data_IF_858561833086
#
_entry.id   IF_858561833086
#
_cell.length_a   1.000
_cell.length_b   1.000
_cell.length_c   1.000
_cell.angle_alpha   90.00
_cell.angle_beta   90.00
_cell.angle_gamma   90.00
#
_symmetry.space_group_name_H-M   'P 1'
#
loop_
_entity.id
_entity.type
_entity.pdbx_description
1 polymer ?
#
# COMPACT_ATOMS: atom_id res chain seq x y z
N UNK A 1 15.29 -46.14 -30.68
CA UNK A 1 14.18 -45.64 -31.76
C UNK A 1 13.29 -45.16 -29.82
N UNK A 2 13.09 -43.91 -29.85
CA UNK A 2 12.57 -42.91 -29.23
C UNK A 2 11.83 -42.56 -30.65
N UNK A 3 10.03 -41.83 -30.57
CA UNK A 3 9.79 -41.46 -29.42
C UNK A 3 8.08 -41.23 -29.24
N UNK A 4 7.77 -41.26 -28.02
CA UNK A 4 6.56 -40.06 -27.51
C UNK A 4 5.37 -40.48 -26.95
N UNK A 5 5.38 -39.09 -26.00
CA UNK A 5 4.30 -38.77 -25.31
C UNK A 5 3.57 -39.50 -23.84
N UNK A 6 5.11 -39.07 -22.43
CA UNK A 6 4.16 -38.59 -21.51
C UNK A 6 2.82 -38.08 -21.18
N UNK A 7 2.14 -37.86 -20.65
CA UNK A 7 1.56 -37.36 -19.55
C UNK A 7 1.06 -38.12 -18.22
N UNK A 8 1.08 -37.63 -17.05
CA UNK A 8 1.28 -38.10 -15.46
C UNK A 8 0.53 -36.75 -15.19
N UNK A 9 -0.70 -37.14 -14.50
CA UNK A 9 -1.24 -36.39 -13.35
C UNK A 9 -0.80 -36.67 -12.10
N UNK A 10 -1.17 -35.49 -11.12
CA UNK A 10 -0.75 -35.46 -9.72
C UNK A 10 0.38 -34.10 -10.09
N UNK A 11 0.09 -33.42 -8.82
CA UNK A 11 -0.58 -33.87 -6.96
C UNK A 11 -0.96 -31.81 -7.17
N UNK A 12 -2.42 -31.99 -6.57
CA UNK A 12 -2.86 -30.41 -5.99
C UNK A 12 -3.09 -30.86 -4.63
N UNK A 13 -2.53 -29.90 -3.91
CA UNK A 13 -2.96 -29.77 -2.24
C UNK A 13 -3.12 -28.54 -1.75
N UNK A 14 -4.60 -28.61 -1.53
CA UNK A 14 -5.37 -27.82 -0.68
C UNK A 14 -5.61 -28.32 0.44
N UNK A 15 -4.56 -27.14 1.61
CA UNK A 15 -4.78 -27.15 2.82
C UNK A 15 -5.77 -26.22 3.41
N UNK A 16 -6.95 -26.76 3.73
CA UNK A 16 -8.49 -25.73 4.14
C UNK A 16 -8.16 -26.23 5.78
N UNK A 17 -7.91 -24.63 6.09
CA UNK A 17 -8.35 -25.01 7.96
C UNK A 17 -9.40 -24.03 8.10
N UNK A 18 -10.51 -24.88 8.25
CA UNK A 18 -11.55 -24.30 8.75
C UNK A 18 -11.82 -25.07 10.05
N UNK A 19 -11.94 -24.41 10.95
CA UNK A 19 -12.75 -25.03 12.30
C UNK A 19 -13.54 -24.30 12.82
N UNK A 20 -14.93 -23.98 12.67
CA UNK A 20 -15.71 -25.18 12.46
C UNK A 20 -17.28 -24.94 12.99
N UNK A 21 -18.04 -25.15 12.14
CA UNK A 21 -19.23 -25.48 13.15
C UNK A 21 -20.45 -26.90 12.20
N UNK A 22 -20.65 -28.03 12.45
CA UNK A 22 -21.55 -28.76 11.46
C UNK A 22 -23.26 -28.31 11.96
N UNK A 23 -24.12 -28.22 11.02
CA UNK A 23 -25.01 -29.05 10.62
C UNK A 23 -25.71 -29.75 9.31
N UNK A 24 -25.58 -30.92 9.16
CA UNK A 24 -26.39 -31.35 7.86
C UNK A 24 -27.46 -30.91 7.51
N UNK A 25 -27.47 -30.70 6.27
CA UNK A 25 -28.43 -30.48 5.43
C UNK A 25 -28.52 -30.70 4.18
N UNK A 26 -28.51 -31.64 2.86
CA UNK A 26 -28.48 -32.40 1.99
C UNK A 26 -29.47 -31.29 1.12
N UNK A 27 -28.90 -30.93 -0.16
CA UNK A 27 -29.23 -30.90 -1.49
C UNK A 27 -28.04 -30.52 -2.66
N UNK A 28 -27.46 -31.08 -3.08
CA UNK A 28 -27.23 -31.22 -4.68
C UNK A 28 -26.15 -29.99 -5.48
N UNK A 29 -25.33 -30.93 -5.71
CA UNK A 29 -24.35 -30.31 -6.73
C UNK A 29 -24.68 -29.10 -7.43
N UNK A 30 -24.31 -28.55 -7.40
CA UNK A 30 -23.87 -27.02 -8.33
C UNK A 30 -22.44 -26.75 -7.64
N UNK A 31 -21.25 -27.81 -8.17
CA UNK A 31 -19.86 -27.25 -8.40
C UNK A 31 -20.05 -25.28 -8.96
N UNK A 32 -20.46 -24.86 -8.18
CA UNK A 32 -19.77 -23.36 -8.07
C UNK A 32 -18.22 -23.17 -7.71
N UNK A 33 -17.70 -23.29 -8.81
CA UNK A 33 -15.97 -23.29 -8.54
C UNK A 33 -16.05 -22.14 -8.72
N UNK A 34 -16.33 -21.14 -7.30
CA UNK A 34 -15.63 -20.15 -6.93
C UNK A 34 -14.33 -19.71 -6.99
N UNK A 35 -13.85 -19.27 -8.82
CA UNK A 35 -12.36 -19.18 -8.67
C UNK A 35 -12.26 -17.72 -7.78
N UNK A 36 -11.73 -18.09 -6.77
CA UNK A 36 -11.00 -17.23 -5.36
C UNK A 36 -9.76 -16.80 -5.95
N UNK A 37 -10.06 -14.82 -6.14
CA UNK A 37 -8.93 -14.67 -6.38
C UNK A 37 -7.81 -15.05 -5.86
N UNK A 38 -6.92 -14.99 -6.14
CA UNK A 38 -5.51 -15.65 -5.65
C UNK A 38 -4.86 -13.47 -5.43
N UNK A 39 -4.14 -13.56 -4.37
CA UNK A 39 -3.50 -12.25 -3.71
C UNK A 39 -2.12 -12.21 -4.90
N UNK A 40 -2.61 -10.87 -5.24
CA UNK A 40 -1.58 -10.36 -6.03
C UNK A 40 0.23 -10.12 -5.69
N UNK A 41 1.14 -10.78 -6.06
CA UNK A 41 2.00 -11.09 -5.47
C UNK A 41 3.39 -10.06 -5.71
N UNK A 42 2.90 -9.77 -6.99
CA UNK A 42 3.75 -8.74 -7.87
C UNK A 42 3.14 -7.15 -7.50
N UNK A 43 3.77 -6.52 -6.85
CA UNK A 43 2.78 -4.94 -6.68
C UNK A 43 3.86 -3.42 -6.64
N UNK A 44 3.02 -2.85 -7.18
CA UNK A 44 3.75 -1.73 -7.31
C UNK A 44 4.79 -1.21 -6.03
N UNK A 45 6.24 -0.93 -6.98
CA UNK A 45 7.35 -0.44 -5.75
C UNK A 45 7.08 0.67 -4.87
N UNK A 46 5.60 1.89 -4.98
CA UNK A 46 5.41 2.46 -4.50
C UNK A 46 4.06 2.37 -3.80
N UNK A 47 3.46 1.23 -3.60
CA UNK A 47 2.45 0.76 -2.96
C UNK A 47 2.61 -0.57 -2.73
N UNK A 48 3.71 -1.34 -1.92
CA UNK A 48 3.86 -2.50 -1.74
C UNK A 48 2.35 -2.72 -0.24
N UNK A 49 1.56 -3.60 -0.91
CA UNK A 49 0.11 -3.76 0.27
C UNK A 49 0.56 -5.37 0.58
N UNK A 50 1.35 -5.63 1.81
CA UNK A 50 1.49 -6.39 2.78
C UNK A 50 0.54 -7.01 3.51
N UNK A 51 -0.31 -8.08 3.53
CA UNK A 51 -1.67 -8.44 4.13
C UNK A 51 -1.14 -8.29 5.53
N UNK A 52 -2.15 -7.63 6.82
CA UNK A 52 -1.57 -7.88 8.20
C UNK A 52 -0.47 -7.50 8.50
N UNK A 53 0.29 -6.33 8.03
CA UNK A 53 1.36 -5.52 8.06
C UNK A 53 0.15 -3.55 9.02
N UNK A 54 0.99 -3.55 9.92
CA UNK A 54 0.69 -2.07 10.76
C UNK A 54 1.39 -0.71 9.88
N UNK A 55 0.68 0.19 9.62
CA UNK A 55 1.56 1.39 9.67
C UNK A 55 1.00 2.26 10.63
N UNK A 56 1.78 2.82 11.02
CA UNK A 56 1.28 4.27 11.77
C UNK A 56 1.47 5.71 11.26
N UNK A 57 0.62 6.44 11.59
CA UNK A 57 0.48 7.94 10.72
C UNK A 57 0.33 8.23 12.47
N UNK A 58 0.47 9.91 11.88
CA UNK A 58 0.43 11.00 12.86
C UNK A 58 -0.48 11.85 11.98
N UNK A 59 -1.96 12.31 12.67
CA UNK A 59 -2.77 13.26 12.11
C UNK A 59 -2.32 14.21 12.41
N UNK A 60 -1.99 15.41 11.71
CA UNK A 60 -1.71 16.81 11.85
C UNK A 60 -2.48 17.81 12.28
N UNK A 61 -1.78 18.08 13.43
CA UNK A 61 -2.86 19.29 14.17
C UNK A 61 -3.81 18.23 15.33
N UNK A 62 -3.39 16.75 15.84
CA UNK A 62 -4.16 16.54 16.50
C UNK A 62 -3.30 16.22 17.96
N UNK A 63 -1.88 16.35 18.10
CA UNK A 63 -0.76 16.42 19.36
C UNK A 63 -0.52 14.69 19.62
N UNK A 64 -1.07 13.96 19.02
CA UNK A 64 -1.09 12.66 19.48
C UNK A 64 0.22 11.60 18.17
N UNK A 65 1.38 11.75 18.34
CA UNK A 65 1.99 11.57 17.44
C UNK A 65 2.21 9.99 17.19
N UNK A 66 2.01 8.90 16.08
CA UNK A 66 1.51 7.46 15.87
C UNK A 66 0.22 7.42 15.86
N UNK A 67 -0.44 8.20 16.70
CA UNK A 67 -1.87 7.80 17.58
C UNK A 67 -2.85 7.18 16.37
N UNK A 68 -2.58 7.06 14.90
CA UNK A 68 -3.36 6.94 13.76
C UNK A 68 -3.15 5.31 13.27
N UNK A 69 -3.31 4.46 14.18
CA UNK A 69 -3.12 2.96 13.19
C UNK A 69 -3.78 2.66 12.10
N UNK A 70 -3.16 1.88 10.89
CA UNK A 70 -3.51 1.88 9.55
C UNK A 70 -2.81 0.12 9.53
N UNK A 71 -4.25 -0.64 9.38
CA UNK A 71 -4.08 -2.17 8.79
C UNK A 71 -4.05 -2.44 7.58
N UNK A 72 -3.09 -2.99 7.14
CA UNK A 72 -3.49 -3.45 5.41
C UNK A 72 -4.05 -4.69 5.62
N UNK A 73 -5.37 -4.87 4.89
CA UNK A 73 -5.92 -6.20 5.01
C UNK A 73 -6.40 -6.70 3.61
N UNK A 74 -6.32 -7.85 3.02
CA UNK A 74 -7.17 -8.58 1.79
C UNK A 74 -8.32 -8.80 2.15
N UNK A 75 -8.93 -7.72 0.85
CA UNK A 75 -10.54 -7.52 1.10
C UNK A 75 -11.14 -8.76 0.36
N UNK A 76 -11.77 -10.08 0.67
CA UNK A 76 -11.61 -11.10 0.06
C UNK A 76 -13.24 -11.03 -0.78
N UNK A 77 -14.07 -10.14 -0.69
CA UNK A 77 -15.43 -10.49 -0.60
C UNK A 77 -15.55 -9.34 -1.79
N UNK A 78 -14.62 -7.73 -2.02
CA UNK A 78 -14.05 -6.98 -2.74
C UNK A 78 -13.62 -7.64 -3.75
N UNK A 79 -12.76 -8.32 -3.50
CA UNK A 79 -11.78 -8.97 -4.49
C UNK A 79 -12.46 -9.86 -5.91
N UNK A 80 -13.37 -10.95 -4.91
CA UNK A 80 -14.01 -11.73 -5.79
C UNK A 80 -15.04 -10.83 -6.52
N UNK A 81 -16.03 -10.04 -6.07
CA UNK A 81 -16.75 -9.16 -6.73
C UNK A 81 -16.21 -8.81 -8.26
N UNK A 82 -14.99 -7.79 -7.76
CA UNK A 82 -14.16 -7.47 -8.80
C UNK A 82 -13.66 -8.29 -9.63
N UNK A 83 -12.89 -9.29 -9.38
CA UNK A 83 -12.17 -10.25 -10.15
C UNK A 83 -10.52 -9.76 -10.19
N UNK A 84 -9.95 -8.92 -9.39
CA UNK A 84 -8.65 -8.66 -8.95
C UNK A 84 -8.19 -8.68 -7.36
N UNK A 85 -7.46 -8.95 -7.11
CA UNK A 85 -6.52 -8.45 -5.74
C UNK A 85 -6.92 -6.78 -5.05
N UNK A 86 -7.84 -6.78 -4.17
CA UNK A 86 -8.00 -5.58 -3.38
C UNK A 86 -7.22 -5.92 -1.74
N UNK A 87 -7.22 -4.46 -1.70
CA UNK A 87 -6.17 -4.38 -0.34
C UNK A 87 -7.17 -3.38 0.25
N UNK A 88 -7.63 -2.75 1.35
CA UNK A 88 -7.97 -1.92 2.27
C UNK A 88 -7.24 -1.48 3.22
N UNK A 89 -6.81 -0.10 3.28
CA UNK A 89 -5.81 0.33 4.47
C UNK A 89 -7.20 0.92 5.31
N UNK A 90 -7.12 0.54 6.30
CA UNK A 90 -7.99 1.33 7.50
C UNK A 90 -7.53 2.43 8.58
N UNK A 91 -7.64 3.51 8.18
CA UNK A 91 -7.42 4.80 8.49
C UNK A 91 -8.62 5.24 9.52
N UNK A 92 -8.17 4.23 11.04
CA UNK A 92 -9.26 4.55 12.00
C UNK A 92 -8.44 5.13 13.27
N UNK A 93 -8.99 6.13 14.04
CA UNK A 93 -8.76 6.63 15.26
C UNK A 93 -10.10 7.20 16.05
N UNK A 94 -9.73 7.90 16.80
CA UNK A 94 -11.22 8.79 17.41
C UNK A 94 -11.35 10.24 16.61
N UNK A 95 -10.72 10.75 15.71
CA UNK A 95 -10.54 11.75 15.09
C UNK A 95 -11.22 11.48 13.37
N UNK A 96 -10.33 10.41 12.91
CA UNK A 96 -10.29 10.08 11.48
C UNK A 96 -11.04 9.00 11.46
N UNK A 97 -11.69 8.41 10.62
CA UNK A 97 -12.44 7.05 10.32
C UNK A 97 -12.45 6.75 8.89
N UNK A 98 -11.44 6.05 7.95
CA UNK A 98 -11.51 6.39 6.71
C UNK A 98 -10.88 4.93 6.61
N UNK A 99 -11.42 4.04 5.40
CA UNK A 99 -11.09 2.99 4.63
C UNK A 99 -10.80 3.12 3.62
N UNK A 100 -9.24 3.11 2.93
CA UNK A 100 -8.96 3.36 1.65
C UNK A 100 -8.80 1.40 0.62
N UNK A 101 -9.42 1.93 -0.94
CA UNK A 101 -9.41 0.55 -1.01
C UNK A 101 -8.64 0.80 -2.31
N UNK A 102 -7.54 -0.21 -2.10
CA UNK A 102 -6.59 -0.21 -3.29
C UNK A 102 -6.58 -1.13 -4.60
N UNK A 103 -5.77 -1.20 -4.97
CA UNK A 103 -4.83 -2.23 -6.06
C UNK A 103 -3.59 -2.04 -6.59
N UNK A 104 -2.68 -2.74 -6.02
CA UNK A 104 -1.57 -2.37 -6.40
C UNK A 104 -1.05 -3.66 -7.50
N UNK A 105 -0.02 -3.23 -8.41
CA UNK A 105 0.66 -4.08 -9.78
C UNK A 105 1.95 -3.81 -10.01
N UNK A 106 2.38 -4.16 -10.85
CA UNK A 106 3.84 -3.94 -10.80
C UNK A 106 3.93 -2.91 -11.81
N UNK A 107 3.02 -2.43 -12.36
CA UNK A 107 2.94 -0.54 -12.89
C UNK A 107 1.59 0.15 -12.63
N UNK A 108 0.67 -0.39 -11.96
CA UNK A 108 -0.23 0.71 -11.32
C UNK A 108 -0.70 0.41 -10.20
N UNK A 109 -0.93 1.72 -9.53
CA UNK A 109 -1.53 1.66 -8.62
C UNK A 109 -2.75 2.20 -8.34
N UNK A 110 -3.98 1.70 -8.03
CA UNK A 110 -5.51 2.08 -8.10
C UNK A 110 -5.99 2.19 -7.07
N UNK A 111 -7.30 3.13 -6.90
CA UNK A 111 -8.11 3.68 -5.91
C UNK A 111 -9.63 2.81 -6.52
N UNK A 112 -9.74 2.05 -5.69
CA UNK A 112 -11.07 1.06 -6.16
C UNK A 112 -12.23 1.74 -5.22
N UNK A 113 -11.94 2.47 -4.13
CA UNK A 113 -13.63 2.99 -3.38
C UNK A 113 -12.50 3.51 -1.82
N UNK A 114 -13.67 4.39 -1.36
CA UNK A 114 -13.37 5.37 0.18
C UNK A 114 -14.66 4.82 0.78
N UNK A 115 -14.08 4.72 2.16
CA UNK A 115 -15.49 4.28 3.27
C UNK A 115 -15.05 5.45 3.75
N UNK A 116 -16.16 5.90 5.04
CA UNK A 116 -16.00 7.22 6.26
C UNK A 116 -17.19 8.15 5.53
N UNK A 117 -17.17 8.75 6.88
CA UNK A 117 -17.91 9.69 6.44
C UNK A 117 -17.71 11.09 5.64
N UNK A 118 -17.60 10.91 4.22
CA UNK A 118 -17.37 12.07 3.46
C UNK A 118 -18.56 12.48 3.38
N UNK A 119 -19.11 13.73 4.19
CA UNK A 119 -20.26 14.58 4.43
C UNK A 119 -20.05 16.06 3.84
N UNK A 120 -21.36 15.67 2.77
CA UNK A 120 -21.53 16.60 1.92
C UNK A 120 -23.17 17.42 2.17
N UNK A 121 -23.19 18.48 1.97
CA UNK A 121 -24.15 19.56 2.79
C UNK A 121 -25.49 18.89 2.96
N UNK A 122 -25.18 18.38 4.06
CA UNK A 122 -25.97 17.55 5.14
C UNK A 122 -26.28 15.84 4.64
N UNK A 123 -25.34 15.77 3.48
CA UNK A 123 -25.34 14.47 2.57
C UNK A 123 -24.70 13.41 3.01
N UNK A 124 -24.54 12.93 3.74
CA UNK A 124 -23.24 11.81 4.30
C UNK A 124 -23.33 10.73 3.01
N UNK A 125 -21.80 10.37 2.79
CA UNK A 125 -21.60 9.66 1.56
C UNK A 125 -20.84 8.73 2.05
N UNK A 126 -21.17 7.26 2.12
CA UNK A 126 -19.93 6.40 2.67
C UNK A 126 -20.25 5.19 1.51
N UNK A 127 -19.78 4.14 1.49
CA UNK A 127 -19.59 2.75 0.84
C UNK A 127 -18.96 3.19 -0.50
N UNK A 128 -18.43 4.75 -0.97
CA UNK A 128 -17.94 5.40 -2.43
C UNK A 128 -17.52 3.94 -2.91
N UNK A 129 -17.54 3.37 -4.13
CA UNK A 129 -17.34 2.27 -4.71
C UNK A 129 -16.84 3.29 -6.61
N UNK A 130 -15.92 2.81 -6.91
CA UNK A 130 -15.87 3.04 -8.87
C UNK A 130 -15.92 2.21 -9.38
N UNK A 131 -16.54 1.92 -10.53
CA UNK A 131 -17.10 0.97 -11.52
C UNK A 131 -15.94 0.56 -12.51
N UNK A 132 -15.12 1.81 -12.25
CA UNK A 132 -13.27 1.98 -12.84
C UNK A 132 -12.88 2.38 -12.11
N UNK A 133 -11.46 1.39 -11.75
CA UNK A 133 -10.34 1.98 -11.01
C UNK A 133 -9.98 3.02 -11.23
N UNK A 134 -9.40 4.36 -10.45
CA UNK A 134 -9.11 5.54 -10.60
C UNK A 134 -7.39 5.33 -10.41
N UNK A 135 -6.64 5.26 -11.83
CA UNK A 135 -5.26 5.25 -11.39
C UNK A 135 -4.67 6.73 -11.01
N UNK A 136 -3.42 5.93 -10.09
CA UNK A 136 -2.88 6.93 -9.34
C UNK A 136 -1.41 7.33 -9.50
N UNK A 137 -1.11 6.13 -10.72
CA UNK A 137 -0.20 6.51 -11.56
C UNK A 137 -0.50 6.97 -13.43
N UNK A 138 0.84 7.79 -13.59
CA UNK A 138 0.74 8.63 -15.00
C UNK A 138 -0.04 10.05 -14.34
N UNK A 139 -0.75 10.22 -15.79
CA UNK A 139 -1.17 11.92 -15.66
C UNK A 139 -2.38 11.88 -16.80
N UNK A 140 -3.71 12.73 -15.59
CA UNK A 140 -4.96 12.05 -17.17
C UNK A 140 -5.29 13.78 -16.72
N UNK A 141 -5.78 14.21 -17.64
CA UNK A 141 -6.08 15.83 -17.82
C UNK A 141 -7.97 15.94 -17.35
N UNK A 142 -8.51 15.13 -17.89
CA UNK A 142 -10.03 14.79 -17.26
C UNK A 142 -10.28 13.17 -17.67
N UNK A 143 -10.51 12.33 -16.78
CA UNK A 143 -11.59 11.10 -17.31
C UNK A 143 -12.80 11.39 -16.02
N UNK A 144 -14.27 10.45 -16.93
CA UNK A 144 -15.27 10.57 -16.51
C UNK A 144 -15.42 9.03 -16.07
N UNK A 145 -15.67 8.55 -15.07
CA UNK A 145 -16.13 7.29 -14.43
C UNK A 145 -17.57 7.21 -13.51
N UNK A 146 -17.88 6.01 -13.52
CA UNK A 146 -19.55 5.90 -12.68
C UNK A 146 -19.00 5.32 -11.62
N UNK A 147 -19.89 5.78 -10.53
CA UNK A 147 -19.50 5.41 -8.95
C UNK A 147 -21.00 4.78 -8.65
N UNK A 148 -20.51 4.01 -7.46
CA UNK A 148 -22.21 3.95 -6.16
C UNK A 148 -21.54 4.41 -5.05
N UNK A 149 -22.29 5.11 -4.37
CA UNK A 149 -22.08 4.90 -2.92
C UNK A 149 -23.42 5.23 -2.13
N UNK A 150 -23.28 4.87 -0.69
CA UNK A 150 -24.48 4.96 -0.11
C UNK A 150 -24.76 6.30 0.55
N UNK A 151 -26.10 6.69 0.55
CA UNK A 151 -26.25 8.42 0.89
C UNK A 151 -27.22 8.12 2.15
N UNK A 152 -26.80 9.39 3.02
CA UNK A 152 -28.11 9.81 4.07
C UNK A 152 -27.87 10.93 4.37
N UNK A 153 -28.75 11.24 4.92
CA UNK A 153 -28.94 12.86 5.10
C UNK A 153 -30.82 12.96 4.59
N UNK A 154 -30.66 14.61 4.32
CA UNK A 154 -31.57 15.18 3.02
C UNK A 154 -31.90 14.22 1.69
N UNK A 155 -30.66 13.57 1.58
CA UNK A 155 -31.10 12.29 0.07
C UNK A 155 -30.46 10.77 1.31
N UNK A 156 -31.10 10.46 0.55
CA UNK A 156 -31.25 8.35 1.37
C UNK A 156 -31.31 7.93 0.12
N UNK A 157 -30.28 7.32 -0.21
CA UNK A 157 -30.73 5.92 -1.15
C UNK A 157 -28.82 5.17 -1.08
N UNK A 158 -29.35 3.67 -1.07
CA UNK A 158 -28.37 2.60 -1.18
C UNK A 158 -28.00 2.97 -2.27
N UNK A 159 -26.82 2.22 -2.84
CA UNK A 159 -26.20 2.10 -4.12
C UNK A 159 -26.69 3.37 -4.79
N UNK A 160 -26.83 4.42 -4.20
CA UNK A 160 -27.36 5.74 -5.73
C UNK A 160 -25.81 6.10 -6.48
N UNK A 161 -26.29 6.24 -7.51
CA UNK A 161 -25.48 6.11 -8.85
C UNK A 161 -24.72 7.73 -8.97
N UNK A 162 -23.45 7.67 -9.08
CA UNK A 162 -22.61 8.81 -8.84
C UNK A 162 -21.98 8.84 -10.53
N UNK A 163 -21.58 10.12 -10.90
CA UNK A 163 -20.83 10.55 -11.87
C UNK A 163 -19.15 10.87 -11.15
N UNK A 164 -18.16 10.55 -11.54
CA UNK A 164 -17.08 11.49 -10.92
C UNK A 164 -16.16 11.72 -12.10
N UNK A 165 -15.88 13.02 -12.31
CA UNK A 165 -14.82 13.42 -13.28
C UNK A 165 -13.78 13.97 -12.66
N UNK A 166 -12.52 13.08 -12.59
CA UNK A 166 -11.25 13.46 -12.21
C UNK A 166 -10.31 13.88 -12.83
N UNK A 167 -8.94 14.85 -12.22
CA UNK A 167 -7.80 14.92 -12.92
C UNK A 167 -6.92 14.31 -12.39
N UNK A 168 -5.71 13.60 -12.50
CA UNK A 168 -4.96 12.63 -12.21
C UNK A 168 -3.35 13.89 -12.18
N UNK A 169 -2.80 14.29 -11.34
CA UNK A 169 -1.20 15.18 -11.87
C UNK A 169 0.06 14.35 -10.56
N UNK A 170 0.97 13.75 -11.60
CA UNK A 170 2.15 13.00 -10.72
C UNK A 170 3.50 13.90 -10.94
N UNK A 171 3.80 14.17 -9.58
CA UNK A 171 5.42 14.50 -9.37
C UNK A 171 6.24 13.89 -8.61
N UNK A 172 7.71 13.76 -9.21
CA UNK A 172 8.65 12.85 -8.65
C UNK A 172 9.77 14.04 -7.77
N UNK A 173 9.70 15.58 -8.50
CA UNK A 173 10.77 16.28 -7.65
C UNK A 173 10.45 16.40 -6.28
N UNK A 174 9.24 16.16 -5.44
CA UNK A 174 8.86 15.65 -3.94
C UNK A 174 9.47 15.35 -3.14
N UNK A 175 9.69 15.61 -1.87
CA UNK A 175 10.40 14.78 -0.42
C UNK A 175 9.63 14.83 0.77
N UNK A 176 9.46 14.19 1.44
CA UNK A 176 8.96 13.62 2.76
C UNK A 176 9.71 13.59 3.85
N UNK A 177 9.39 14.45 4.31
CA UNK A 177 10.67 14.87 5.92
C UNK A 177 10.13 13.68 7.01
N UNK A 178 9.92 12.84 7.63
CA UNK A 178 9.74 12.31 8.40
C UNK A 178 10.04 13.07 10.15
N UNK A 179 8.76 12.98 10.71
CA UNK A 179 8.52 14.20 12.03
C UNK A 179 9.89 13.61 12.92
N UNK A 180 10.16 12.53 13.64
CA UNK A 180 10.77 12.11 14.62
C UNK A 180 12.34 12.21 14.34
N UNK A 181 12.94 11.07 13.40
CA UNK A 181 14.45 11.78 12.83
C UNK A 181 14.76 11.96 11.75
N UNK A 182 14.43 12.98 10.96
CA UNK A 182 14.57 14.21 10.16
C UNK A 182 14.99 13.25 9.05
N UNK A 183 14.48 11.79 8.83
CA UNK A 183 14.78 11.17 7.30
C UNK A 183 13.93 11.85 6.34
N UNK A 184 14.51 12.05 5.10
CA UNK A 184 14.15 12.61 3.93
C UNK A 184 14.15 11.03 2.91
N UNK A 185 12.75 11.50 2.60
CA UNK A 185 12.39 10.40 1.55
C UNK A 185 12.08 10.91 -0.25
N UNK A 186 12.32 10.50 -0.83
CA UNK A 186 11.97 11.05 -2.49
C UNK A 186 10.20 10.57 -2.96
N UNK A 187 9.43 11.31 -2.97
CA UNK A 187 8.25 10.67 -3.22
C UNK A 187 7.93 11.03 -4.64
N UNK A 188 6.74 9.43 -4.91
CA UNK A 188 6.16 10.03 -6.55
C UNK A 188 4.63 10.47 -5.53
N UNK A 189 4.32 11.98 -5.76
CA UNK A 189 3.17 12.71 -5.43
C UNK A 189 2.25 12.82 -6.31
N UNK A 190 1.01 12.24 -6.18
CA UNK A 190 -0.50 11.99 -6.78
C UNK A 190 -1.30 12.72 -6.71
N UNK A 191 -1.73 13.89 -7.20
CA UNK A 191 -2.61 14.97 -6.61
C UNK A 191 -4.21 14.43 -7.87
N UNK A 192 -5.18 13.92 -6.88
CA UNK A 192 -6.18 13.51 -7.67
C UNK A 192 -7.06 14.96 -6.99
N UNK A 193 -7.77 15.14 -8.54
CA UNK A 193 -8.87 15.90 -8.38
C UNK A 193 -10.40 15.51 -8.64
N UNK A 194 -11.34 15.13 -7.61
CA UNK A 194 -11.64 14.90 -7.84
C UNK A 194 -13.35 15.49 -7.95
N UNK A 195 -14.13 15.83 -8.84
CA UNK A 195 -15.69 16.21 -8.85
C UNK A 195 -16.84 15.09 -9.24
N UNK A 196 -17.46 15.00 -7.91
CA UNK A 196 -18.59 13.99 -7.53
C UNK A 196 -19.85 14.61 -8.01
N UNK A 197 -20.61 14.10 -9.09
CA UNK A 197 -22.12 14.55 -9.10
C UNK A 197 -23.10 13.64 -9.09
N UNK A 198 -23.99 14.06 -8.09
CA UNK A 198 -25.28 12.89 -8.08
C UNK A 198 -26.03 13.08 -9.26
N UNK A 199 -26.14 11.65 -9.99
CA UNK A 199 -26.80 11.25 -11.15
C UNK A 199 -28.78 11.32 -11.13
N UNK A 200 -28.74 10.50 -10.21
CA UNK A 200 -30.01 10.79 -9.93
C UNK A 200 -31.22 11.76 -9.71
N UNK A 201 -30.63 12.61 -8.55
CA UNK A 201 -31.74 14.07 -7.64
C UNK A 201 -31.39 14.89 -8.35
N UNK A 202 -30.12 15.67 -8.73
CA UNK A 202 -29.75 16.83 -9.21
C UNK A 202 -28.66 17.53 -7.79
N UNK A 203 -28.10 18.41 -8.49
CA UNK A 203 -27.20 18.66 -6.77
C UNK A 203 -25.76 19.18 -7.52
N UNK A 204 -25.45 20.32 -6.88
CA UNK A 204 -23.84 21.16 -7.29
C UNK A 204 -22.86 19.90 -6.96
N UNK A 205 -21.94 19.74 -8.08
CA UNK A 205 -20.68 19.13 -8.24
C UNK A 205 -19.96 19.14 -7.16
N UNK A 206 -19.31 18.02 -6.60
CA UNK A 206 -19.00 18.41 -5.49
C UNK A 206 -17.20 18.34 -5.57
N UNK A 207 -16.53 18.60 -5.06
CA UNK A 207 -15.31 18.59 -5.29
C UNK A 207 -14.48 17.53 -3.87
N UNK A 208 -14.00 16.82 -4.51
CA UNK A 208 -12.94 15.97 -3.35
C UNK A 208 -11.79 16.34 -3.88
N UNK A 209 -10.27 16.47 -3.53
CA UNK A 209 -8.89 16.88 -3.94
C UNK A 209 -8.00 16.05 -3.09
N UNK A 210 -7.40 15.05 -3.38
CA UNK A 210 -6.79 13.96 -2.60
C UNK A 210 -5.36 14.05 -2.92
N UNK A 211 -4.28 14.11 -1.85
CA UNK A 211 -2.98 14.08 -2.10
C UNK A 211 -2.30 12.51 -1.99
N UNK A 212 -1.39 12.13 -2.48
CA UNK A 212 -0.79 10.80 -1.95
C UNK A 212 0.97 11.19 -2.43
N UNK A 213 1.58 10.65 -1.13
CA UNK A 213 3.11 10.71 -1.10
C UNK A 213 3.48 9.40 -1.59
N UNK A 214 4.06 8.93 -1.87
CA UNK A 214 4.29 7.26 -1.93
C UNK A 214 6.05 7.32 -2.04
N UNK A 215 6.50 6.20 -1.73
CA UNK A 215 7.91 6.41 -1.18
C UNK A 215 8.06 4.77 -1.66
N UNK A 216 8.90 4.59 -2.28
CA UNK A 216 9.47 2.99 -2.77
C UNK A 216 10.03 2.41 -1.33
N UNK A 217 8.93 0.97 -1.51
CA UNK A 217 9.66 -0.21 -0.23
C UNK A 217 8.51 0.60 0.45
N UNK A 218 8.07 1.94 0.72
CA UNK A 218 7.40 1.73 2.03
C UNK A 218 6.18 2.10 1.74
N UNK A 219 5.47 2.60 0.79
CA UNK A 219 4.05 2.87 0.33
C UNK A 219 3.76 4.21 0.99
N UNK A 220 2.57 4.63 1.15
CA UNK A 220 1.98 5.90 1.34
C UNK A 220 2.67 6.76 2.32
N UNK A 221 3.53 7.58 2.74
CA UNK A 221 4.23 8.17 3.09
C UNK A 221 3.35 9.78 4.20
N UNK A 222 2.39 9.92 2.91
CA UNK A 222 1.78 11.49 3.58
C UNK A 222 0.29 10.84 2.50
N UNK A 223 -0.91 11.84 3.01
CA UNK A 223 -1.74 11.61 2.45
C UNK A 223 -2.68 12.34 2.97
N UNK A 224 -3.34 13.34 2.04
CA UNK A 224 -4.55 14.54 2.71
C UNK A 224 -5.55 14.47 1.29
N UNK A 225 -6.47 14.97 2.28
CA UNK A 225 -7.77 15.04 1.53
C UNK A 225 -8.60 16.65 2.22
N UNK A 226 -9.08 17.03 0.81
CA UNK A 226 -10.00 18.15 1.05
C UNK A 226 -11.28 18.32 0.34
N UNK A 227 -12.33 18.55 0.72
CA UNK A 227 -13.59 18.16 0.52
C UNK A 227 -14.14 19.40 0.65
N UNK A 228 -14.91 19.79 -0.74
CA UNK A 228 -15.45 21.49 -1.39
C UNK A 228 -14.84 22.49 -0.81
N UNK A 229 -13.35 22.98 -0.62
CA UNK A 229 -12.51 23.46 -0.33
C UNK A 229 -12.59 23.72 1.35
N UNK A 230 -13.23 23.39 1.92
CA UNK A 230 -13.86 23.32 3.25
C UNK A 230 -12.54 23.16 4.16
N UNK A 231 -11.83 24.30 4.84
CA UNK A 231 -10.39 23.70 6.04
C UNK A 231 -11.14 22.86 7.08
N UNK A 232 -11.92 22.88 7.33
CA UNK A 232 -12.89 22.00 8.52
C UNK A 232 -13.07 20.79 7.83
N UNK A 233 -12.69 20.56 6.96
CA UNK A 233 -12.58 18.95 6.40
C UNK A 233 -11.72 18.71 5.78
N UNK A 234 -10.90 18.94 5.93
CA UNK A 234 -9.13 18.99 5.32
C UNK A 234 -8.52 18.22 6.51
N UNK A 235 -7.80 16.91 6.20
CA UNK A 235 -6.87 16.05 7.03
C UNK A 235 -5.91 15.68 5.96
N UNK A 236 -4.90 15.59 7.08
CA UNK A 236 -3.45 15.53 6.67
C UNK A 236 -3.07 14.21 7.72
N UNK A 237 -2.41 13.22 6.77
CA UNK A 237 -1.71 12.38 7.31
C UNK A 237 -0.21 12.01 7.49
N UNK A 238 0.75 11.71 8.12
CA UNK A 238 2.44 11.21 8.04
C UNK A 238 2.54 10.28 8.49
N UNK A 239 3.57 9.43 8.28
CA UNK A 239 3.77 8.16 8.19
C UNK A 239 4.72 8.62 9.52
N UNK A 240 4.37 7.99 10.37
CA UNK A 240 5.38 7.76 11.88
C UNK A 240 6.40 6.67 12.02
N UNK A 241 5.79 5.43 11.87
CA UNK A 241 5.90 3.91 12.36
C UNK A 241 5.53 3.10 11.52
N UNK A 242 6.62 1.81 11.66
CA UNK A 242 5.55 0.64 11.00
C UNK A 242 5.71 -0.39 11.95
N UNK A 243 4.85 -1.47 11.84
CA UNK A 243 4.69 -3.06 12.81
C UNK A 243 4.97 -3.93 11.95
N UNK A 244 5.66 -4.80 12.06
CA UNK A 244 5.53 -6.65 10.96
C UNK A 244 6.42 -5.95 9.90
N UNK A 245 7.37 -4.86 9.58
CA UNK A 245 7.60 -4.99 8.25
C UNK A 245 8.99 -4.49 8.17
N UNK A 246 9.71 -4.77 7.52
CA UNK A 246 11.17 -4.46 7.72
C UNK A 246 11.65 -2.70 8.06
N UNK A 247 12.64 -2.54 8.72
CA UNK A 247 12.64 -1.48 9.55
C UNK A 247 13.11 -0.33 7.99
N UNK A 248 13.12 0.80 8.12
CA UNK A 248 13.67 2.18 7.43
C UNK A 248 15.27 1.90 7.51
N UNK A 249 15.78 1.75 5.96
CA UNK A 249 16.92 2.06 5.80
C UNK A 249 17.24 3.07 5.83
N UNK A 250 18.21 3.97 6.00
CA UNK A 250 18.51 5.25 5.92
C UNK A 250 20.20 5.54 5.72
N UNK A 251 21.23 5.83 4.54
CA UNK A 251 22.36 6.26 4.43
C UNK A 251 22.65 7.82 4.10
N UNK A 252 23.45 8.30 4.34
CA UNK A 252 24.20 9.47 4.46
C UNK A 252 25.19 8.99 2.90
N UNK A 253 25.53 10.45 2.26
CA UNK A 253 26.23 9.69 0.77
C UNK A 253 27.57 9.53 1.02
N UNK A 254 28.09 9.56 2.70
CA UNK A 254 29.41 8.65 2.61
C UNK A 254 29.00 7.22 3.31
N UNK A 255 27.98 6.48 2.66
CA UNK A 255 27.66 5.14 3.18
C UNK A 255 27.23 5.06 4.55
N UNK A 256 28.06 6.10 5.40
CA UNK A 256 27.31 5.74 6.94
C UNK A 256 26.06 5.71 7.21
N UNK A 257 25.49 4.84 8.14
CA UNK A 257 23.84 4.77 8.36
C UNK A 257 23.69 6.32 8.86
N UNK A 258 22.80 6.87 8.75
CA UNK A 258 22.05 8.22 9.11
C UNK A 258 21.07 7.70 10.43
N UNK A 259 20.54 8.95 11.87
CA UNK A 259 20.45 8.23 12.94
C UNK A 259 19.67 8.08 12.91
N UNK A 260 19.42 6.54 13.81
CA UNK A 260 18.29 5.89 14.19
C UNK A 260 18.11 4.80 13.14
N UNK A 261 18.88 4.17 12.48
CA UNK A 261 18.72 3.54 10.95
C UNK A 261 19.70 2.25 11.27
N UNK A 262 19.90 1.82 10.34
CA UNK A 262 20.69 0.25 10.71
C UNK A 262 21.24 -0.34 9.34
N UNK A 263 22.23 -0.97 9.75
CA UNK A 263 23.03 -1.73 7.88
C UNK A 263 22.59 -3.07 8.23
N UNK A 264 21.39 -3.68 9.13
CA UNK A 264 21.14 -5.09 9.15
C UNK A 264 19.22 -4.47 8.92
N UNK A 265 18.96 -5.48 8.11
CA UNK A 265 17.26 -5.72 7.90
C UNK A 265 16.86 -6.29 9.29
N UNK A 266 16.04 -5.79 9.56
CA UNK A 266 14.99 -6.43 10.45
C UNK A 266 13.79 -6.01 10.96
N UNK A 267 12.92 -6.50 11.26
CA UNK A 267 11.35 -6.72 11.87
C UNK A 267 11.62 -5.70 12.27
N UNK A 268 10.32 -4.58 12.23
CA UNK A 268 10.32 -3.39 13.34
C UNK A 268 9.28 -3.84 14.12
N UNK A 269 9.47 -3.70 15.77
CA UNK A 269 8.32 -3.78 16.22
C UNK A 269 8.60 -3.18 17.26
N UNK A 270 7.50 -1.68 17.61
CA UNK A 270 7.79 -1.22 18.56
C UNK A 270 7.33 -1.64 19.70
N UNK A 271 7.23 -2.52 19.65
CA UNK A 271 6.79 -2.96 21.14
C UNK A 271 7.79 -3.51 22.04
N UNK A 272 8.99 -3.75 21.20
CA UNK A 272 10.28 -4.76 21.49
C UNK A 272 11.60 -3.76 21.36
N UNK A 273 12.82 -4.03 22.87
CA UNK A 273 13.71 -2.87 22.81
C UNK A 273 14.66 -3.65 21.53
N UNK A 274 14.57 -4.73 20.98
CA UNK A 274 15.52 -4.82 20.21
C UNK A 274 14.59 -5.76 18.47
N UNK A 275 14.73 -5.21 17.48
CA UNK A 275 14.41 -5.56 16.09
C UNK A 275 14.51 -7.18 15.85
N UNK A 276 13.82 -7.87 15.03
CA UNK A 276 14.40 -9.52 15.32
C UNK A 276 15.10 -9.14 13.72
N UNK A 277 16.53 -9.85 13.18
CA UNK A 277 17.17 -9.98 11.88
C UNK A 277 16.22 -10.31 10.78
N UNK A 278 16.01 -10.15 10.26
CA UNK A 278 15.69 -11.11 8.85
C UNK A 278 16.80 -11.59 8.23
N UNK A 279 16.60 -13.18 8.19
CA UNK A 279 17.22 -14.17 7.83
C UNK A 279 17.49 -14.63 6.74
N UNK A 280 18.42 -14.96 5.98
CA UNK A 280 18.46 -15.83 5.06
C UNK A 280 18.12 -17.54 4.53
N UNK A 281 17.83 -17.80 6.23
CA UNK A 281 17.40 -19.17 6.54
C UNK A 281 15.80 -18.58 6.45
N UNK A 282 15.47 -18.01 6.47
CA UNK A 282 13.41 -17.88 6.40
C UNK A 282 13.07 -16.94 5.37
N UNK A 283 14.56 -16.00 4.55
CA UNK A 283 14.03 -15.54 3.51
C UNK A 283 14.63 -15.39 2.66
N UNK A 284 14.19 -15.17 1.20
CA UNK A 284 14.96 -15.06 0.40
C UNK A 284 15.05 -13.10 -0.64
N UNK A 285 15.43 -12.34 -1.03
CA UNK A 285 15.52 -11.46 -1.79
C UNK A 285 15.15 -11.82 -3.13
N UNK A 286 14.27 -11.34 -3.50
CA UNK A 286 13.43 -11.73 -5.44
C UNK A 286 14.03 -10.78 -6.30
N UNK A 287 14.19 -9.51 -5.90
CA UNK A 287 14.83 -8.54 -7.05
C UNK A 287 16.33 -8.33 -6.61
N UNK A 288 17.37 -9.60 -6.60
CA UNK A 288 18.82 -9.10 -6.41
C UNK A 288 19.99 -9.16 -7.25
N UNK A 289 19.28 -9.47 -8.43
CA UNK A 289 20.02 -8.95 -9.56
C UNK A 289 19.36 -7.54 -9.85
N UNK A 290 18.45 -6.92 -9.88
CA UNK A 290 18.12 -5.88 -9.81
C UNK A 290 18.95 -4.80 -9.12
N UNK A 291 19.30 -5.11 -8.00
CA UNK A 291 19.97 -4.39 -6.80
C UNK A 291 21.43 -4.70 -6.97
N UNK A 292 22.12 -5.81 -7.38
CA UNK A 292 23.33 -5.83 -7.59
C UNK A 292 23.69 -5.16 -9.12
N UNK A 293 22.84 -5.11 -9.86
CA UNK A 293 23.13 -4.05 -11.03
C UNK A 293 23.00 -2.43 -10.78
N UNK A 294 22.58 -2.47 -9.71
CA UNK A 294 23.20 -0.56 -9.37
C UNK A 294 24.74 -0.95 -8.82
N UNK A 295 25.45 -1.61 -8.35
CA UNK A 295 26.84 -1.20 -8.64
C UNK A 295 27.06 -0.67 -6.91
N UNK A 296 26.10 0.47 -6.69
CA UNK A 296 26.72 1.23 -5.45
C UNK A 296 25.83 0.72 -4.45
N UNK A 297 24.94 -0.24 -4.11
CA UNK A 297 24.49 -0.90 -2.99
C UNK A 297 24.56 -2.47 -3.29
N UNK A 298 25.09 -2.85 -2.06
CA UNK A 298 25.36 -4.36 -2.08
C UNK A 298 24.17 -4.69 -0.86
N UNK A 299 23.77 -6.12 -1.17
CA UNK A 299 22.67 -6.25 0.04
C UNK A 299 23.96 -7.50 -0.03
N UNK A 300 24.16 -8.23 1.39
CA UNK A 300 25.14 -9.56 1.61
C UNK A 300 24.14 -10.13 2.31
N UNK A 301 25.22 -11.60 2.55
CA UNK A 301 24.40 -12.43 4.09
C UNK A 301 25.76 -12.84 4.86
N UNK A 302 25.43 -12.60 6.31
CA UNK A 302 26.47 -12.59 7.24
C UNK A 302 27.53 -11.83 7.38
N UNK A 303 27.61 -10.76 6.68
CA UNK A 303 28.80 -9.53 7.29
C UNK A 303 28.98 -9.36 8.66
N UNK A 304 27.53 -8.83 9.28
CA UNK A 304 27.45 -7.81 10.65
C UNK A 304 26.96 -9.25 11.17
N UNK A 305 25.86 -9.20 10.90
CA UNK A 305 25.07 -10.26 12.12
C UNK A 305 24.81 -11.89 11.30
N UNK A 306 24.91 -12.87 12.12
CA UNK A 306 25.01 -14.29 11.09
C UNK A 306 23.82 -14.77 10.60
N UNK A 307 24.04 -15.19 9.39
CA UNK A 307 22.55 -15.74 8.55
C UNK A 307 21.50 -14.21 8.21
N UNK A 308 21.80 -12.85 8.53
CA UNK A 308 20.93 -11.99 8.65
C UNK A 308 21.52 -11.19 6.98
N UNK A 309 20.48 -10.43 6.87
CA UNK A 309 20.56 -9.66 5.12
C UNK A 309 21.55 -8.29 5.54
N UNK A 310 22.56 -7.59 5.50
CA UNK A 310 23.33 -6.81 5.97
C UNK A 310 23.80 -5.95 4.45
N UNK A 311 23.81 -4.59 4.75
CA UNK A 311 23.32 -3.35 3.52
C UNK A 311 24.72 -2.88 3.46
N UNK A 312 25.45 -2.64 2.70
CA UNK A 312 26.49 -1.46 2.38
C UNK A 312 26.51 -0.36 0.96
N UNK A 313 26.84 0.54 1.03
CA UNK A 313 26.91 1.70 0.50
C UNK A 313 28.42 1.31 -0.47
N UNK A 314 29.07 1.31 -1.55
CA UNK A 314 29.88 1.31 -2.03
C UNK A 314 30.20 2.39 -2.98
N UNK A 315 31.77 2.81 -2.27
CA UNK A 315 32.10 3.96 -3.48
C UNK A 315 32.24 3.79 -4.72
N UNK A 316 31.13 3.71 -5.76
CA UNK A 316 30.76 3.62 -7.18
C UNK A 316 30.79 4.73 -7.90
N UNK A 317 30.82 4.46 -9.15
CA UNK A 317 30.84 5.88 -10.32
C UNK A 317 29.54 5.87 -10.72
N UNK A 318 28.55 5.23 -10.67
CA UNK A 318 27.19 5.09 -10.56
C UNK A 318 26.27 5.30 -9.01
N UNK A 319 27.01 5.89 -8.13
CA UNK A 319 26.53 6.29 -6.98
C UNK A 319 25.21 7.93 -7.01
N UNK A 320 23.98 7.68 -6.72
CA UNK A 320 23.12 9.11 -7.28
C UNK A 320 23.81 9.83 -6.06
N UNK A 321 23.94 11.15 -6.95
CA UNK A 321 24.26 12.64 -6.21
C UNK A 321 22.21 13.06 -5.46
N UNK A 322 21.93 12.32 -5.98
CA UNK A 322 20.44 13.11 -5.77
C UNK A 322 19.61 12.43 -4.48
N UNK A 323 18.95 12.69 -4.05
CA UNK A 323 17.93 11.79 -2.78
C UNK A 323 17.12 10.40 -3.52
N UNK A 324 17.53 9.59 -3.53
CA UNK A 324 17.18 7.87 -3.83
C UNK A 324 17.00 7.09 -2.89
N UNK A 325 15.74 6.94 -3.42
CA UNK A 325 15.08 5.15 -2.39
C UNK A 325 15.51 3.72 -3.53
N UNK A 326 15.37 2.90 -3.13
CA UNK A 326 15.30 1.67 -3.93
C UNK A 326 14.06 0.84 -2.95
N UNK A 327 13.64 -0.08 -3.38
CA UNK A 327 13.00 -1.22 -2.93
C UNK A 327 14.04 -2.73 -2.72
N UNK A 328 13.66 -3.24 -1.69
CA UNK A 328 14.13 -4.41 -1.42
C UNK A 328 13.12 -5.72 -0.91
N UNK A 329 12.96 -6.86 -1.86
CA UNK A 329 11.70 -7.83 -1.83
C UNK A 329 12.31 -8.78 -0.82
N UNK A 330 11.74 -9.13 0.02
CA UNK A 330 11.65 -10.38 0.62
C UNK A 330 11.12 -11.33 0.74
N UNK A 331 11.04 -12.29 -0.17
CA UNK A 331 10.24 -13.68 -0.01
C UNK A 331 10.48 -14.46 0.76
N UNK A 332 9.66 -15.00 1.79
CA UNK A 332 9.48 -16.45 2.24
C UNK A 332 10.21 -17.14 1.87
N UNK A 333 10.72 -18.77 2.69
CA UNK A 333 11.19 -19.42 1.88
C UNK A 333 9.72 -20.62 1.77
N UNK A 334 9.00 -20.55 3.30
CA UNK A 334 8.15 -21.67 3.00
C UNK A 334 6.61 -21.36 2.44
N UNK A 335 6.37 -19.86 2.21
CA UNK A 335 5.12 -19.60 1.42
C UNK A 335 5.20 -18.29 0.33
N UNK A 336 4.47 -17.97 0.12
CA UNK A 336 4.34 -16.64 -1.23
C UNK A 336 4.13 -15.57 -0.35
N UNK A 337 4.47 -15.31 1.21
CA UNK A 337 4.61 -14.27 1.81
C UNK A 337 5.87 -13.44 1.15
N UNK A 338 5.80 -11.91 0.75
CA UNK A 338 6.46 -11.13 0.52
C UNK A 338 6.62 -9.95 1.66
N UNK A 339 7.81 -9.33 2.06
CA UNK A 339 7.98 -8.52 2.62
C UNK A 339 8.92 -7.18 1.78
N UNK A 340 8.20 -5.71 1.78
CA UNK A 340 9.29 -5.01 1.27
C UNK A 340 9.55 -3.88 1.94
N UNK A 341 11.16 -4.19 1.83
CA UNK A 341 11.68 -3.06 2.30
C UNK A 341 12.25 -1.61 1.81
N UNK A 342 12.35 -0.57 2.18
CA UNK A 342 13.07 0.47 1.78
C UNK A 342 14.77 0.51 2.28
N UNK A 343 15.31 1.08 1.10
CA UNK A 343 17.11 1.57 1.33
C UNK A 343 16.86 3.47 0.75
N UNK A 344 17.54 3.88 1.31
CA UNK A 344 17.07 5.22 0.97
C UNK A 344 18.97 6.13 0.89
N UNK A 345 19.08 6.68 0.38
CA UNK A 345 20.53 7.59 0.16
C UNK A 345 20.30 8.56 0.13
N UNK A 346 20.49 9.37 0.87
CA UNK A 346 20.19 11.22 1.35
C UNK A 346 21.00 11.44 -0.12
N UNK A 347 20.62 13.32 -0.16
CA UNK A 347 21.43 13.71 -1.28
C UNK A 347 22.62 14.76 -0.48
N UNK A 348 23.29 15.29 -1.33
CA UNK A 348 24.35 15.80 -0.66
C UNK A 348 24.17 16.98 0.37
#
# INVERSE_FOLDING_TARGET
MLPKYLFYLAFGTFLLSGCGLETDEDSDEESDSVTSVQMEVEQNAYLPLTNATTLFYSLVGAGDPGGLETLVTYDISLSNSKGYSVYRLALQNSSLNLDLYFRSTTNNIQLIGIDGPVTLDDVSVDNLRFATPVNLIGNTSSRTINATADLAGSLSADDAALTINYSLSNNTDESFTSDDNNWVFPTLRAELDMEITLTAIGGDPMQLDMTFDFTKGLGIVSHSAVINDAADAAYEIRFYDLDKLPNIIVFNQDGTEALGTSMVFSLADPDTASDTPITSTDYVIVNQNELDDLGWLTVDVGSITADAFDIQINDDPELPSDLTSVQVLFKKRNSEERLSANVTLLAL
#
